data_IF_779833823564
#
_entry.id   IF_779833823564
#
_cell.length_a   1.000
_cell.length_b   1.000
_cell.length_c   1.000
_cell.angle_alpha   90.00
_cell.angle_beta   90.00
_cell.angle_gamma   90.00
#
_symmetry.space_group_name_H-M   'P 1'
#
loop_
_entity.id
_entity.type
_entity.pdbx_description
1 polymer ?
#
# COMPACT_ATOMS: atom_id res chain seq x y z
N UNK A 1 -17.70 9.51 20.32
CA UNK A 1 -16.88 10.03 19.43
C UNK A 1 -15.93 8.54 19.10
N UNK A 2 -16.34 8.40 17.64
CA UNK A 2 -15.43 6.76 16.95
C UNK A 2 -13.88 6.96 17.15
N UNK A 3 -12.95 5.93 17.00
CA UNK A 3 -12.23 6.12 17.13
C UNK A 3 -11.60 6.44 15.18
N UNK A 4 -11.45 7.33 15.36
CA UNK A 4 -10.84 7.25 13.63
C UNK A 4 -9.69 7.21 13.43
N UNK A 5 -9.00 6.40 12.66
CA UNK A 5 -7.46 6.19 12.23
C UNK A 5 -6.55 5.06 13.38
N UNK A 6 -7.48 3.66 12.75
CA UNK A 6 -6.28 2.78 12.84
C UNK A 6 -5.68 3.24 11.55
N UNK A 7 -4.56 3.73 11.56
CA UNK A 7 -3.79 3.49 10.62
C UNK A 7 -3.50 3.04 8.69
N UNK A 8 -4.61 3.32 8.50
CA UNK A 8 -5.15 3.92 7.02
C UNK A 8 -3.95 4.14 6.10
N UNK A 9 -2.97 3.03 6.17
CA UNK A 9 -1.92 3.38 4.78
C UNK A 9 -0.77 3.62 4.98
N UNK A 10 -0.39 3.41 6.09
CA UNK A 10 0.80 2.79 6.98
C UNK A 10 1.97 1.82 6.21
N UNK A 11 3.01 1.73 4.83
CA UNK A 11 3.59 0.73 4.74
C UNK A 11 4.32 -0.25 5.35
N UNK A 12 4.21 0.07 6.59
CA UNK A 12 4.58 -0.36 7.63
C UNK A 12 4.16 -1.80 7.84
N UNK A 13 2.37 -1.26 8.11
CA UNK A 13 1.61 -1.98 8.41
C UNK A 13 0.86 -3.03 7.20
N UNK A 14 1.11 -2.83 5.90
CA UNK A 14 0.98 -3.17 4.56
C UNK A 14 2.34 -4.14 4.63
N UNK A 15 3.57 -3.92 5.01
CA UNK A 15 4.88 -5.36 5.42
C UNK A 15 4.43 -6.10 5.88
N UNK A 16 3.92 -6.24 7.23
CA UNK A 16 3.41 -6.86 8.02
C UNK A 16 2.14 -8.21 7.94
N UNK A 17 1.20 -7.51 6.98
CA UNK A 17 -0.02 -8.01 6.27
C UNK A 17 0.49 -8.60 5.58
N UNK A 18 1.38 -8.43 4.24
CA UNK A 18 1.76 -9.59 3.25
C UNK A 18 2.72 -10.18 4.13
N UNK A 19 3.58 -10.75 4.68
CA UNK A 19 4.46 -11.50 5.41
C UNK A 19 3.43 -12.20 6.47
N UNK A 20 2.35 -11.97 6.58
CA UNK A 20 1.46 -12.55 7.33
C UNK A 20 1.05 -13.84 6.21
N UNK A 21 0.95 -13.65 5.03
CA UNK A 21 -0.24 -14.76 3.79
C UNK A 21 1.38 -15.16 2.84
N UNK A 22 1.17 -16.08 2.31
CA UNK A 22 2.31 -16.93 1.42
C UNK A 22 2.65 -15.91 0.28
N UNK A 23 3.88 -15.63 0.42
CA UNK A 23 4.16 -14.38 -0.36
C UNK A 23 4.98 -14.81 -1.41
N UNK A 24 6.15 -14.53 -2.70
CA UNK A 24 7.14 -14.96 -3.19
C UNK A 24 7.61 -13.87 -3.79
N UNK A 25 8.95 -14.02 -3.46
CA UNK A 25 10.18 -12.58 -3.64
C UNK A 25 9.99 -12.51 -5.19
N UNK A 26 10.09 -11.11 -5.50
CA UNK A 26 10.18 -10.26 -7.12
C UNK A 26 11.63 -11.07 -7.47
N UNK A 27 12.29 -10.84 -6.41
CA UNK A 27 13.62 -10.16 -6.84
C UNK A 27 14.26 -9.31 -6.52
N UNK A 28 15.48 -8.79 -7.23
CA UNK A 28 15.90 -7.22 -7.54
C UNK A 28 15.19 -6.86 -9.00
N UNK A 29 15.40 -5.77 -8.77
CA UNK A 29 15.06 -4.69 -10.29
C UNK A 29 15.30 -3.10 -10.30
N UNK A 30 16.08 -2.71 -11.22
CA UNK A 30 15.65 -1.23 -11.20
C UNK A 30 14.14 -0.30 -11.15
N UNK A 31 13.85 0.32 -10.69
CA UNK A 31 12.82 1.13 -10.67
C UNK A 31 12.79 2.54 -10.19
N UNK A 32 12.77 3.70 -11.62
CA UNK A 32 12.86 4.75 -11.75
C UNK A 32 14.55 5.24 -11.04
N UNK A 33 15.58 4.26 -11.64
CA UNK A 33 16.68 4.68 -11.61
C UNK A 33 17.39 3.76 -9.67
N UNK A 34 16.42 3.46 -8.90
CA UNK A 34 16.51 2.85 -7.76
C UNK A 34 16.72 1.39 -7.54
N UNK A 35 17.53 1.13 -7.14
CA UNK A 35 17.63 -0.12 -7.05
C UNK A 35 16.76 -1.00 -5.74
N UNK A 36 15.66 -1.93 -6.24
CA UNK A 36 14.72 -2.26 -5.66
C UNK A 36 14.79 -3.67 -5.66
N UNK A 37 14.24 -4.43 -5.13
CA UNK A 37 13.77 -5.53 -3.75
C UNK A 37 12.76 -6.11 -4.10
N UNK A 38 11.64 -6.51 -4.32
CA UNK A 38 10.11 -6.73 -4.67
C UNK A 38 9.88 -7.73 -4.15
N UNK A 39 8.25 -8.68 -3.31
CA UNK A 39 7.87 -9.03 -3.23
C UNK A 39 6.37 -9.26 -3.65
N UNK A 40 5.95 -10.40 -3.36
CA UNK A 40 4.11 -9.91 -3.69
C UNK A 40 3.92 -11.28 -3.01
N UNK A 41 2.14 -10.87 -2.48
CA UNK A 41 1.14 -11.54 -1.55
C UNK A 41 0.06 -11.69 -3.06
N UNK A 42 -0.65 -12.90 -2.68
CA UNK A 42 -2.05 -13.16 -3.61
C UNK A 42 -2.83 -13.81 -2.75
N UNK A 43 -3.90 -13.55 -1.57
CA UNK A 43 -4.50 -14.27 -0.88
C UNK A 43 -5.76 -13.85 -0.94
N UNK A 44 -7.08 -14.24 -1.08
CA UNK A 44 -8.39 -13.64 -0.83
C UNK A 44 -8.78 -12.86 0.21
N UNK A 45 -8.02 -13.32 1.71
CA UNK A 45 -7.93 -12.75 2.59
C UNK A 45 -7.29 -11.48 2.95
N UNK A 46 -6.32 -11.06 1.56
CA UNK A 46 -5.86 -9.77 1.74
C UNK A 46 -6.45 -8.83 1.32
N UNK A 47 -7.11 -8.62 0.78
CA UNK A 47 -8.69 -7.38 0.34
C UNK A 47 -9.54 -7.21 1.99
N UNK A 48 -9.78 -7.54 2.81
CA UNK A 48 -10.50 -7.65 4.31
C UNK A 48 -9.56 -7.13 5.26
N UNK A 49 -8.08 -7.59 5.11
CA UNK A 49 -6.80 -6.67 6.16
C UNK A 49 -6.66 -5.68 5.47
N UNK A 50 -6.25 -5.21 4.28
CA UNK A 50 -5.69 -3.60 3.96
C UNK A 50 -6.59 -2.61 4.43
N UNK A 51 -7.90 -3.20 4.91
CA UNK A 51 -8.73 -2.21 4.74
C UNK A 51 -9.25 -1.08 3.54
N UNK A 52 -8.94 0.29 4.32
CA UNK A 52 -9.10 1.29 3.06
C UNK A 52 -7.89 1.55 1.84
N UNK A 53 -6.97 0.93 2.08
CA UNK A 53 -5.90 1.16 1.51
C UNK A 53 -6.12 0.10 0.28
N UNK A 54 -7.06 -0.53 0.10
CA UNK A 54 -7.06 -1.06 -0.72
C UNK A 54 -8.49 -2.14 -1.47
N UNK A 55 -9.71 -1.57 -0.73
CA UNK A 55 -10.95 -1.12 -1.09
C UNK A 55 -12.11 -1.64 0.05
N UNK A 56 -11.48 -2.47 1.47
CA UNK A 56 -12.16 -2.80 2.66
C UNK A 56 -12.64 -3.82 2.32
N UNK A 57 -12.46 -4.98 1.57
CA UNK A 57 -12.91 -6.30 1.01
C UNK A 57 -13.88 -6.07 0.17
N UNK A 58 -13.74 -5.69 -0.65
CA UNK A 58 -14.74 -5.62 -1.73
C UNK A 58 -14.30 -6.80 -2.77
N UNK A 59 -12.99 -6.96 -2.97
CA UNK A 59 -12.58 -8.16 -4.08
C UNK A 59 -12.09 -9.27 -3.33
N UNK A 60 -12.68 -10.37 -4.03
CA UNK A 60 -12.66 -11.58 -3.73
C UNK A 60 -11.58 -12.18 -3.86
N UNK A 61 -10.47 -12.04 -5.28
CA UNK A 61 -8.90 -12.10 -4.77
C UNK A 61 -8.15 -10.72 -4.99
N UNK A 62 -7.63 -10.58 -4.25
CA UNK A 62 -6.15 -9.32 -4.16
C UNK A 62 -4.82 -9.88 -4.32
N UNK A 63 -4.34 -8.87 -5.31
CA UNK A 63 -2.78 -9.25 -5.32
C UNK A 63 -1.75 -8.12 -4.99
N UNK A 64 -1.07 -7.97 -4.20
CA UNK A 64 -0.22 -6.86 -3.86
C UNK A 64 1.74 -7.56 -3.90
N UNK A 65 1.95 -5.82 -4.76
CA UNK A 65 3.55 -6.03 -4.87
C UNK A 65 4.12 -4.89 -4.11
N UNK A 66 4.89 -5.60 -3.40
CA UNK A 66 5.64 -4.03 -2.62
C UNK A 66 6.99 -3.74 -2.98
N UNK A 67 7.55 -3.19 -3.12
CA UNK A 67 8.74 -2.90 -3.80
C UNK A 67 9.93 -1.44 -3.01
N UNK A 68 10.53 -1.76 -2.44
CA UNK A 68 11.85 -1.36 -1.75
C UNK A 68 12.72 -1.18 -2.15
N UNK A 69 13.21 0.29 -1.50
CA UNK A 69 14.88 0.64 -1.93
C UNK A 69 16.11 -0.58 -1.32
N UNK A 70 16.51 -0.77 -1.84
CA UNK A 70 17.72 -1.86 -1.32
C UNK A 70 18.77 -1.15 0.28
N UNK A 71 18.84 0.39 -0.56
CA UNK A 71 19.49 0.76 0.67
C UNK A 71 19.01 1.23 1.96
N UNK A 72 17.67 1.85 1.63
CA UNK A 72 16.99 2.95 2.52
C UNK A 72 16.05 2.15 3.43
N UNK A 73 15.84 0.81 2.47
CA UNK A 73 14.96 -0.12 2.81
C UNK A 73 13.25 0.42 3.17
N UNK A 74 12.79 1.44 2.62
CA UNK A 74 11.65 2.18 2.21
C UNK A 74 10.89 1.72 0.92
N UNK A 75 9.28 1.82 0.98
CA UNK A 75 8.87 2.08 -0.38
C UNK A 75 9.11 2.29 -1.16
N UNK A 76 8.99 1.99 -2.46
CA UNK A 76 9.49 3.40 -3.89
C UNK A 76 8.16 2.60 -4.68
N UNK A 77 7.38 1.97 -4.36
CA UNK A 77 6.27 1.29 -5.38
C UNK A 77 5.41 0.18 -4.57
N UNK A 78 4.09 0.67 -4.77
CA UNK A 78 3.29 -0.71 -4.46
C UNK A 78 2.24 -0.66 -5.42
N UNK A 79 2.06 -2.01 -5.91
CA UNK A 79 1.12 -2.59 -6.94
C UNK A 79 0.04 -3.51 -6.13
N UNK A 80 -1.20 -2.95 -6.55
CA UNK A 80 -2.48 -3.50 -6.11
C UNK A 80 -3.09 -3.88 -7.22
N UNK A 81 -3.67 -5.17 -7.36
CA UNK A 81 -4.81 -5.43 -8.69
C UNK A 81 -5.83 -6.09 -7.26
N UNK A 82 -6.87 -6.15 -7.65
CA UNK A 82 -8.21 -6.59 -7.14
C UNK A 82 -9.56 -6.99 -8.10
N UNK A 83 -10.03 -7.95 -7.88
CA UNK A 83 -10.69 -8.44 -8.60
C UNK A 83 -11.94 -9.12 -7.98
N UNK A 84 -13.53 -8.93 -8.54
CA UNK A 84 -14.54 -10.29 -8.19
C UNK A 84 -14.94 -11.14 -8.53
N UNK A 85 -14.79 -12.35 -7.84
CA UNK A 85 -15.18 -13.47 -8.90
C UNK A 85 -16.32 -13.35 -9.86
N UNK A 86 -17.28 -12.82 -10.04
CA UNK A 86 -18.51 -12.34 -10.80
C UNK A 86 -17.71 -11.71 -11.97
N UNK A 87 -16.42 -10.99 -11.87
CA UNK A 87 -15.52 -10.62 -12.73
C UNK A 87 -16.18 -9.58 -13.14
N UNK A 88 -17.55 -8.45 -12.23
CA UNK A 88 -18.11 -7.39 -12.44
C UNK A 88 -17.40 -5.80 -11.90
N UNK A 89 -16.00 -6.04 -10.74
CA UNK A 89 -15.45 -5.37 -10.17
C UNK A 89 -14.03 -5.78 -10.80
N UNK A 90 -13.14 -4.57 -11.18
CA UNK A 90 -12.14 -5.17 -10.63
C UNK A 90 -11.40 -3.99 -10.39
N UNK A 91 -9.99 -3.62 -9.96
CA UNK A 91 -9.06 -2.55 -9.48
C UNK A 91 -7.78 -2.88 -10.05
N UNK A 92 -7.57 -1.68 -10.08
CA UNK A 92 -5.75 -1.62 -10.23
C UNK A 92 -5.08 -0.39 -9.34
N UNK A 93 -4.44 -0.41 -8.65
CA UNK A 93 -3.52 0.69 -7.95
C UNK A 93 -2.23 0.98 -7.91
N UNK A 94 -1.54 1.91 -8.07
CA UNK A 94 -0.38 1.73 -8.28
C UNK A 94 0.01 3.14 -7.25
N UNK A 95 0.62 3.19 -6.39
CA UNK A 95 1.72 3.62 -5.20
C UNK A 95 3.05 4.50 -5.92
N UNK A 96 3.13 5.28 -6.15
CA UNK A 96 4.59 6.08 -6.56
C UNK A 96 4.64 6.88 -5.82
N UNK A 97 6.15 7.43 -6.50
CA UNK A 97 6.59 8.47 -5.79
C UNK A 97 6.82 8.97 -4.21
N UNK A 98 7.12 8.50 -3.44
CA UNK A 98 7.01 8.09 -1.95
C UNK A 98 8.03 9.54 -1.96
N UNK A 99 7.37 10.97 -1.07
CA UNK A 99 8.14 11.74 -0.87
C UNK A 99 9.05 11.38 0.68
N UNK A 100 10.42 10.75 0.94
CA UNK A 100 10.83 10.23 1.92
C UNK A 100 11.65 11.34 2.00
N UNK A 101 12.24 11.63 3.20
CA UNK A 101 12.91 12.14 4.03
C UNK A 101 12.78 14.44 4.09
N UNK A 102 11.46 14.18 3.83
CA UNK A 102 10.73 15.56 3.07
C UNK A 102 11.05 16.85 4.62
N UNK A 103 11.54 17.50 4.35
CA UNK A 103 11.23 19.00 5.28
C UNK A 103 9.40 19.04 5.63
N UNK A 104 9.44 18.82 7.06
CA UNK A 104 7.76 19.06 7.23
C UNK A 104 8.12 20.14 8.14
N UNK A 105 7.19 20.85 7.17
CA UNK A 105 6.85 22.45 8.06
C UNK A 105 5.81 22.55 9.06
N UNK A 106 5.49 22.47 9.91
CA UNK A 106 4.96 22.47 11.08
C UNK A 106 3.60 23.32 10.75
N UNK A 107 4.00 24.52 10.07
CA UNK A 107 2.43 25.24 9.66
C UNK A 107 1.31 24.54 8.51
N UNK A 108 1.93 23.71 8.05
CA UNK A 108 1.11 22.66 7.03
C UNK A 108 -0.12 21.43 7.70
N UNK A 109 0.69 21.46 8.95
CA UNK A 109 -0.67 20.13 9.64
C UNK A 109 -1.95 21.38 10.65
N UNK A 110 -1.35 22.55 10.47
CA UNK A 110 -2.77 23.18 11.12
C UNK A 110 -4.09 23.31 9.74
N UNK A 111 -4.89 22.81 10.30
CA UNK A 111 -6.11 22.38 9.42
C UNK A 111 -6.43 24.11 9.09
N UNK A 112 -7.10 24.01 8.02
CA UNK A 112 -7.61 25.36 7.23
C UNK A 112 -9.36 24.59 7.19
N UNK A 113 -10.29 24.99 8.48
CA UNK A 113 -11.51 24.51 8.76
C UNK A 113 -11.90 26.12 7.48
N UNK A 114 -13.09 25.75 6.42
CA UNK A 114 -13.61 26.97 5.97
C UNK A 114 -15.07 27.22 6.80
N UNK A 115 -15.14 28.46 6.88
CA UNK A 115 -16.37 29.06 7.43
C UNK A 115 -17.65 28.61 6.64
N UNK A 116 -18.45 28.33 7.76
CA UNK A 116 -19.91 27.31 7.39
C UNK A 116 -20.87 28.02 5.94
#
# INVERSE_FOLDING_TARGET
>A
MQKMGEENGDPVTLLKTLLEHPYTELGRKSIDGVAAWGLQASDPKLGTRMGSFISGGIFDQTTVQLWGDEKHELPIRIYATGSSRDGRASMEMVYDRFPWDIPLEPARLKPQIPED
#
